data_IF_944127804021
#
_entry.id   IF_944127804021
#
_cell.length_a   1.000
_cell.length_b   1.000
_cell.length_c   1.000
_cell.angle_alpha   90.00
_cell.angle_beta   90.00
_cell.angle_gamma   90.00
#
_symmetry.space_group_name_H-M   'P 1'
#
loop_
_entity.id
_entity.type
_entity.pdbx_description
1 polymer ?
#
# COMPACT_ATOMS: atom_id res chain seq x y z
N UNK A 1 13.48 -3.84 -32.90
CA UNK A 1 14.14 -4.17 -32.01
C UNK A 1 13.37 -4.25 -30.60
N UNK A 2 13.69 -5.11 -29.65
CA UNK A 2 12.79 -5.34 -28.46
C UNK A 2 12.73 -4.94 -27.14
N UNK A 3 12.49 -3.61 -26.82
CA UNK A 3 13.12 -2.92 -25.90
C UNK A 3 12.03 -1.86 -25.57
N UNK A 4 10.58 -2.66 -25.95
CA UNK A 4 9.82 -1.78 -25.49
C UNK A 4 8.77 -2.27 -24.04
N UNK A 5 8.94 -3.90 -23.97
CA UNK A 5 8.06 -4.34 -23.48
C UNK A 5 8.31 -3.92 -21.73
N UNK A 6 9.76 -3.93 -21.27
CA UNK A 6 9.95 -3.64 -20.28
C UNK A 6 9.44 -2.03 -19.46
N UNK A 7 9.61 -1.58 -19.81
CA UNK A 7 9.40 0.08 -19.53
C UNK A 7 7.74 -0.10 -19.56
N UNK A 8 7.05 -0.80 -20.36
CA UNK A 8 5.34 -0.94 -20.04
C UNK A 8 5.33 -1.90 -18.98
N UNK A 9 5.95 -2.92 -18.93
CA UNK A 9 5.99 -3.79 -17.17
C UNK A 9 6.10 -2.87 -16.22
N UNK A 10 6.86 -2.56 -16.09
CA UNK A 10 7.95 -1.59 -14.69
C UNK A 10 6.65 -0.32 -14.70
N UNK A 11 6.16 0.41 -15.45
CA UNK A 11 5.24 1.27 -15.25
C UNK A 11 3.78 0.77 -15.02
N UNK A 12 3.19 -0.15 -15.59
CA UNK A 12 1.95 -1.09 -14.92
C UNK A 12 2.15 -1.49 -13.58
N UNK A 13 3.32 -2.49 -13.13
CA UNK A 13 3.64 -2.57 -11.50
C UNK A 13 3.46 -1.44 -10.74
N UNK A 14 4.24 -0.50 -11.28
CA UNK A 14 4.28 0.95 -10.14
C UNK A 14 2.84 1.30 -10.31
N UNK A 15 2.12 1.19 -11.19
CA UNK A 15 0.49 1.85 -11.05
C UNK A 15 -0.38 1.06 -9.93
N UNK A 16 0.34 0.05 -10.05
CA UNK A 16 -0.53 -1.44 -9.50
C UNK A 16 -0.30 -0.86 -8.38
N UNK A 17 0.96 -1.19 -7.47
CA UNK A 17 1.36 -0.88 -6.31
C UNK A 17 0.89 0.26 -5.52
N UNK A 18 1.03 1.21 -6.72
CA UNK A 18 0.57 2.50 -6.13
C UNK A 18 -0.91 2.65 -5.43
N UNK A 19 -1.61 2.06 -6.82
CA UNK A 19 -3.17 1.80 -6.09
C UNK A 19 -3.64 1.49 -5.13
N UNK A 20 -3.30 -0.15 -4.89
CA UNK A 20 -2.74 -1.01 -3.74
C UNK A 20 -2.59 -0.22 -2.31
N UNK A 21 -1.37 0.99 -2.51
CA UNK A 21 -1.08 1.93 -1.24
C UNK A 21 -2.25 2.91 -0.83
N UNK A 22 -3.10 3.33 -2.33
CA UNK A 22 -3.88 4.43 -2.21
C UNK A 22 -5.25 3.80 -1.44
N UNK A 23 -5.52 1.93 -1.87
CA UNK A 23 -6.66 1.77 -1.53
C UNK A 23 -6.34 1.72 0.26
N UNK A 24 -5.46 0.92 0.47
CA UNK A 24 -5.31 0.57 2.40
C UNK A 24 -4.79 1.86 2.82
N UNK A 25 -4.55 3.03 2.43
CA UNK A 25 -4.45 4.61 2.67
C UNK A 25 -6.00 5.07 2.78
N UNK A 26 -6.72 4.34 1.93
CA UNK A 26 -8.47 4.69 1.94
C UNK A 26 -9.21 4.38 3.24
N UNK A 27 -8.81 2.94 3.53
CA UNK A 27 -9.20 1.97 4.36
C UNK A 27 -8.71 3.02 5.95
N UNK A 28 -7.65 2.90 5.98
CA UNK A 28 -7.07 4.05 7.05
C UNK A 28 -7.62 5.06 7.38
N UNK A 29 -7.69 6.04 6.29
CA UNK A 29 -9.12 7.06 6.17
C UNK A 29 -10.22 6.79 7.11
N UNK A 30 -10.84 5.58 6.59
CA UNK A 30 -12.24 5.13 7.45
C UNK A 30 -12.06 4.62 8.87
N UNK A 31 -10.62 4.62 9.45
CA UNK A 31 -10.81 4.12 10.93
C UNK A 31 -10.93 2.17 10.65
N UNK A 32 -10.88 1.77 9.12
CA UNK A 32 -11.23 0.46 9.69
C UNK A 32 -9.82 -0.13 9.17
N UNK A 33 -9.75 -1.85 8.93
CA UNK A 33 -8.88 -2.66 8.72
C UNK A 33 -8.59 -2.81 7.64
N UNK A 34 -8.02 -2.58 6.86
CA UNK A 34 -7.70 -3.18 5.53
C UNK A 34 -7.22 -4.91 5.56
N UNK A 35 -7.87 -5.54 4.87
CA UNK A 35 -7.70 -6.90 4.17
C UNK A 35 -7.12 -7.22 2.68
N UNK A 36 -6.12 -7.84 2.44
CA UNK A 36 -6.04 -8.19 1.34
C UNK A 36 -7.24 -9.27 0.81
N UNK A 37 -7.93 -9.67 0.94
CA UNK A 37 -9.18 -10.38 0.48
C UNK A 37 -10.46 -9.46 0.33
N UNK A 38 -10.50 -8.40 1.18
CA UNK A 38 -11.52 -7.42 0.56
C UNK A 38 -10.91 -6.12 -0.14
N UNK A 39 -9.91 -6.02 -0.30
CA UNK A 39 -8.77 -5.13 -1.59
C UNK A 39 -9.06 -6.00 -3.00
N UNK A 40 -9.30 -7.33 -2.77
CA UNK A 40 -8.79 -8.19 -4.07
C UNK A 40 -7.71 -8.14 -4.18
N UNK A 41 -6.54 -8.41 -3.69
CA UNK A 41 -4.77 -8.01 -4.32
C UNK A 41 -4.55 -9.21 -2.88
N UNK A 42 -3.28 -9.79 -3.98
CA UNK A 42 -2.29 -10.95 -3.44
C UNK A 42 -1.58 -10.24 -1.69
N UNK A 43 -1.71 -11.08 -1.21
CA UNK A 43 -1.23 -11.28 -0.14
C UNK A 43 0.73 -10.50 0.46
N UNK A 44 0.98 -11.05 -1.00
CA UNK A 44 2.65 -10.56 -0.85
C UNK A 44 2.43 -8.92 -1.38
N UNK A 45 1.58 -8.50 -2.35
CA UNK A 45 1.41 -6.83 -2.92
C UNK A 45 1.15 -6.32 -1.96
N UNK A 46 0.22 -6.85 -1.38
CA UNK A 46 -0.15 -6.16 0.39
C UNK A 46 0.35 -5.72 0.92
N UNK A 47 1.36 -6.88 1.74
CA UNK A 47 2.48 -6.43 2.77
C UNK A 47 3.56 -5.39 2.29
N UNK A 48 4.28 -5.62 0.80
CA UNK A 48 4.85 -4.99 -0.05
C UNK A 48 4.09 -3.17 0.02
N UNK A 49 3.04 -2.93 0.00
CA UNK A 49 2.47 -1.98 -0.01
C UNK A 49 1.97 -0.86 1.18
N UNK A 50 2.07 -2.02 2.40
CA UNK A 50 1.91 -1.97 3.96
C UNK A 50 3.49 -1.27 4.28
N UNK A 51 4.35 -1.93 3.69
CA UNK A 51 6.03 -1.37 3.88
C UNK A 51 6.13 -0.33 3.73
N UNK A 52 5.66 -0.22 1.75
CA UNK A 52 5.65 1.46 1.38
C UNK A 52 5.03 2.05 1.87
N UNK A 53 4.35 2.11 2.74
CA UNK A 53 3.18 3.24 3.56
C UNK A 53 3.90 3.83 4.84
N UNK A 54 4.81 2.79 6.22
CA UNK A 54 5.30 2.75 6.85
C UNK A 54 6.68 3.45 6.67
N UNK A 55 7.60 3.16 5.70
CA UNK A 55 8.43 3.09 4.67
C UNK A 55 8.64 4.99 4.27
N UNK A 56 7.33 5.37 3.56
CA UNK A 56 7.33 6.74 3.13
C UNK A 56 6.54 7.77 4.12
N UNK A 57 6.18 7.11 5.00
CA UNK A 57 5.41 7.81 6.42
C UNK A 57 4.53 7.95 6.19
N UNK A 58 3.42 7.60 5.34
CA UNK A 58 2.28 8.21 4.62
C UNK A 58 1.27 7.62 5.74
N UNK A 59 1.53 6.61 7.02
CA UNK A 59 0.24 6.46 7.61
C UNK A 59 1.22 6.19 8.86
N UNK A 60 0.76 6.88 10.38
CA UNK A 60 1.10 6.80 11.53
C UNK A 60 0.90 5.28 11.87
N UNK A 61 1.49 4.77 13.31
CA UNK A 61 0.72 3.76 14.25
C UNK A 61 0.44 2.38 13.51
N UNK A 62 1.27 1.97 12.12
CA UNK A 62 0.94 0.67 11.78
C UNK A 62 2.08 -0.20 12.54
N UNK A 63 1.12 -1.37 13.16
CA UNK A 63 1.43 -2.37 13.68
C UNK A 63 2.09 -3.63 13.08
N UNK A 64 3.04 -3.74 13.05
CA UNK A 64 3.64 -5.19 11.90
C UNK A 64 3.79 -6.47 13.17
N UNK A 65 2.94 -7.36 13.13
CA UNK A 65 3.00 -8.72 13.50
C UNK A 65 3.77 -9.20 12.41
N UNK A 66 5.17 -9.58 12.75
CA UNK A 66 6.11 -10.65 12.26
C UNK A 66 5.93 -11.88 12.68
N UNK A 67 6.17 -12.98 12.33
CA UNK A 67 6.18 -14.26 12.55
C UNK A 67 7.07 -15.11 12.08
N UNK A 68 8.02 -16.08 12.60
CA UNK A 68 8.51 -17.52 12.15
C UNK A 68 9.79 -17.21 11.73
N UNK A 69 10.54 -17.92 11.41
CA UNK A 69 12.23 -18.21 10.98
C UNK A 69 12.42 -17.48 9.61
N UNK A 70 11.50 -16.79 8.89
CA UNK A 70 11.59 -15.94 7.65
C UNK A 70 11.40 -14.74 7.36
N UNK A 71 10.47 -13.28 8.80
CA UNK A 71 10.45 -12.83 9.16
C UNK A 71 8.99 -12.39 8.37
N UNK A 72 8.50 -13.40 8.11
CA UNK A 72 7.03 -13.05 7.29
C UNK A 72 6.31 -12.22 8.09
N UNK A 73 5.59 -11.08 7.99
CA UNK A 73 4.44 -10.11 7.55
C UNK A 73 3.27 -11.33 8.26
N UNK A 74 2.73 -11.62 9.48
CA UNK A 74 1.68 -12.51 9.64
C UNK A 74 0.45 -11.41 9.96
N UNK A 75 0.08 -10.42 10.23
CA UNK A 75 -0.73 -9.44 10.65
C UNK A 75 -0.33 -8.27 10.75
N UNK A 76 -1.05 -7.33 10.40
CA UNK A 76 -0.60 -6.13 10.49
C UNK A 76 -2.56 -5.48 11.17
N UNK A 77 -2.00 -4.46 12.07
CA UNK A 77 -2.94 -3.63 12.44
C UNK A 77 -2.61 -2.17 12.50
N UNK A 78 -3.59 -1.60 11.63
CA UNK A 78 -3.78 -0.44 11.14
C UNK A 78 -4.95 0.42 12.43
N UNK A 79 -5.82 -0.02 13.23
CA UNK A 79 -7.03 0.43 14.05
C UNK A 79 -6.75 1.61 14.52
N UNK A 80 -5.40 2.45 14.84
CA UNK A 80 -5.08 3.47 15.39
C UNK A 80 -4.48 4.05 14.40
N UNK A 81 -4.11 3.84 13.55
CA UNK A 81 -3.67 4.65 12.49
C UNK A 81 -3.89 5.93 11.89
N UNK A 82 -3.01 6.49 11.76
CA UNK A 82 -3.57 8.12 11.24
C UNK A 82 -2.59 8.33 9.96
N UNK A 83 -3.55 8.72 9.23
CA UNK A 83 -3.06 9.75 7.92
C UNK A 83 -2.32 10.47 8.51
N UNK A 84 -0.54 10.41 7.74
CA UNK A 84 0.13 12.10 8.03
C UNK A 84 -0.06 12.71 7.01
N UNK A 85 0.51 14.29 7.05
CA UNK A 85 0.54 14.82 6.08
C UNK A 85 1.09 14.33 4.19
N UNK A 86 2.18 13.34 4.15
CA UNK A 86 2.35 12.85 2.95
C UNK A 86 1.43 11.80 2.57
N UNK A 87 0.91 10.81 3.48
CA UNK A 87 0.12 10.27 3.29
C UNK A 87 -1.53 10.85 1.82
N UNK A 88 -2.00 11.90 3.12
CA UNK A 88 -2.88 12.46 2.27
C UNK A 88 -2.67 13.60 1.25
N UNK A 89 -1.20 13.79 1.11
CA UNK A 89 -0.76 14.07 -0.47
C UNK A 89 -0.73 13.47 -0.93
N UNK A 90 -0.35 12.17 -0.71
CA UNK A 90 -0.59 10.73 -1.89
C UNK A 90 -1.76 10.34 -2.14
N UNK A 91 -2.65 10.53 -1.26
CA UNK A 91 -4.20 10.14 -1.72
C UNK A 91 -4.85 11.37 -2.71
N UNK A 92 -4.42 13.18 -2.95
CA UNK A 92 -4.95 13.52 -3.72
C UNK A 92 -4.52 13.86 -4.69
N UNK A 93 -2.94 13.39 -4.88
CA UNK A 93 -2.16 13.36 -5.99
C UNK A 93 -2.32 12.29 -6.73
N UNK A 94 -2.45 11.35 -5.90
CA UNK A 94 -3.35 9.91 -7.20
C UNK A 94 -4.51 9.97 -7.61
N UNK A 95 -5.35 10.72 -7.35
CA UNK A 95 -7.02 11.12 -7.37
C UNK A 95 -6.74 12.06 -8.46
N UNK A 96 -5.72 12.90 -8.19
CA UNK A 96 -5.59 13.72 -9.43
C UNK A 96 -4.94 13.17 -11.15
N UNK A 97 -4.10 12.26 -11.16
CA UNK A 97 -3.79 11.41 -12.23
C UNK A 97 -4.90 10.21 -12.47
N UNK A 98 -5.66 10.00 -12.40
CA UNK A 98 -7.03 9.07 -11.99
C UNK A 98 -8.35 9.56 -12.52
N UNK A 99 -8.48 10.97 -12.54
CA UNK A 99 -9.64 11.90 -13.34
C UNK A 99 -8.76 12.26 -14.72
#
# INVERSE_FOLDING_TARGET
MPYLDSERIFYNENKKSEAIVYLILKYIEQEEQPEFREIGVEKKDFHAALEQINKADFATNITFSRGGLLNRIKMVFVNESRLTQAGRYFITDFESRVE
#
